data_IF_996016344624
#
_entry.id   IF_996016344624
#
_cell.length_a   1.000
_cell.length_b   1.000
_cell.length_c   1.000
_cell.angle_alpha   90.00
_cell.angle_beta   90.00
_cell.angle_gamma   90.00
#
_symmetry.space_group_name_H-M   'P 1'
#
loop_
_entity.id
_entity.type
_entity.pdbx_description
1 polymer ?
#
# COMPACT_ATOMS: atom_id res chain seq x y z
N UNK A 1 -56.53 -20.24 49.08
CA UNK A 1 -56.30 -20.53 47.33
C UNK A 1 -56.26 -18.67 46.81
N UNK A 2 -55.19 -18.16 47.14
CA UNK A 2 -54.24 -18.37 45.84
C UNK A 2 -55.10 -18.08 44.17
N UNK A 3 -54.30 -16.63 43.98
CA UNK A 3 -53.82 -16.09 42.70
C UNK A 3 -53.41 -14.89 42.62
N UNK A 4 -52.38 -14.42 42.60
CA UNK A 4 -51.19 -14.28 42.12
C UNK A 4 -51.37 -13.29 41.02
N UNK A 5 -50.74 -12.07 40.75
CA UNK A 5 -50.28 -11.71 39.71
C UNK A 5 -50.05 -9.62 40.25
N UNK A 6 -48.69 -9.36 40.78
CA UNK A 6 -47.97 -7.97 40.39
C UNK A 6 -47.21 -8.28 39.65
N UNK A 7 -47.39 -7.38 38.40
CA UNK A 7 -45.45 -6.85 37.52
C UNK A 7 -45.84 -5.53 37.15
N UNK A 8 -45.52 -5.17 37.98
CA UNK A 8 -44.92 -3.58 37.70
C UNK A 8 -43.66 -3.36 37.37
N UNK A 9 -43.06 -3.61 36.21
CA UNK A 9 -41.78 -3.78 35.61
C UNK A 9 -40.86 -2.32 36.40
N UNK A 10 -39.96 -2.53 37.50
CA UNK A 10 -38.88 -1.36 38.03
C UNK A 10 -38.05 -1.19 36.66
N UNK A 11 -37.53 0.02 36.19
CA UNK A 11 -36.71 0.35 35.55
C UNK A 11 -35.85 0.79 36.67
N UNK A 12 -34.50 -0.06 36.36
CA UNK A 12 -33.45 0.26 37.40
C UNK A 12 -32.59 0.73 36.27
N UNK A 13 -31.16 1.72 36.42
CA UNK A 13 -30.72 2.37 36.35
C UNK A 13 -29.92 1.97 34.87
N UNK A 14 -29.60 2.68 33.97
CA UNK A 14 -29.14 1.83 32.94
C UNK A 14 -27.63 1.93 33.02
N UNK A 15 -27.06 0.65 33.51
CA UNK A 15 -25.63 0.22 33.36
C UNK A 15 -24.83 1.12 32.56
N UNK A 16 -23.90 1.43 32.59
CA UNK A 16 -22.82 2.18 31.31
C UNK A 16 -22.22 0.52 30.39
N UNK A 17 -22.44 0.21 29.24
CA UNK A 17 -22.27 -0.80 28.64
C UNK A 17 -20.69 -0.52 28.60
N UNK A 18 -19.66 -0.70 28.88
CA UNK A 18 -18.23 -1.63 29.07
C UNK A 18 -18.62 -2.67 27.93
N UNK A 19 -18.45 -2.16 26.87
CA UNK A 19 -17.81 -3.33 25.63
C UNK A 19 -16.92 -2.99 25.65
N UNK A 20 -16.31 -4.25 24.86
CA UNK A 20 -15.16 -4.08 23.96
C UNK A 20 -14.91 -2.80 22.90
N UNK A 21 -13.77 -2.13 23.49
CA UNK A 21 -13.55 -1.36 22.14
C UNK A 21 -13.08 -1.68 21.35
N UNK A 22 -14.21 -2.07 19.83
CA UNK A 22 -13.71 -2.62 18.53
C UNK A 22 -12.60 -1.73 18.07
N UNK A 23 -11.49 -2.09 18.00
CA UNK A 23 -10.55 -1.19 17.37
C UNK A 23 -10.72 -1.52 15.98
N UNK A 24 -11.09 -0.80 15.17
CA UNK A 24 -10.73 -1.16 13.63
C UNK A 24 -9.75 -1.49 13.00
N UNK A 25 -8.98 -2.39 12.49
CA UNK A 25 -8.54 -2.78 12.50
C UNK A 25 -7.99 -2.57 10.95
N UNK A 26 -8.28 -1.00 10.49
CA UNK A 26 -7.45 -0.80 9.33
C UNK A 26 -6.48 -0.42 8.94
N UNK A 27 -5.53 -1.35 8.38
CA UNK A 27 -4.38 -1.66 8.18
C UNK A 27 -3.70 -0.30 7.61
N UNK A 28 -2.74 0.36 8.56
CA UNK A 28 -2.33 1.86 8.35
C UNK A 28 -0.98 1.56 7.16
N UNK A 29 -1.26 2.07 5.74
CA UNK A 29 -0.63 2.15 4.87
C UNK A 29 1.06 2.79 5.07
N UNK A 30 1.88 1.46 5.09
CA UNK A 30 2.80 2.27 5.03
C UNK A 30 3.70 3.50 4.12
N UNK A 31 4.04 4.53 4.76
CA UNK A 31 4.14 5.45 3.55
C UNK A 31 5.22 5.96 3.33
N UNK A 32 6.09 4.98 4.13
CA UNK A 32 7.74 5.20 3.65
C UNK A 32 7.61 4.82 2.83
N UNK A 33 7.78 3.76 2.26
CA UNK A 33 7.91 2.40 0.96
C UNK A 33 7.72 3.55 -0.57
N UNK A 34 6.26 4.04 -0.50
CA UNK A 34 6.15 4.81 -1.80
C UNK A 34 6.64 6.21 -1.48
N UNK A 35 7.80 6.82 -0.56
CA UNK A 35 7.89 8.28 -0.68
C UNK A 35 9.12 8.25 -1.80
N UNK A 36 10.02 6.72 -0.91
CA UNK A 36 11.13 6.60 -1.00
C UNK A 36 11.54 5.93 -2.34
N UNK A 37 10.46 4.95 -2.95
CA UNK A 37 10.58 5.38 -4.32
C UNK A 37 10.45 6.10 -5.20
N UNK A 38 9.14 6.93 -4.88
CA UNK A 38 8.97 7.81 -5.78
C UNK A 38 10.32 9.11 -5.78
N UNK A 39 10.76 8.96 -4.89
CA UNK A 39 12.23 9.99 -5.06
C UNK A 39 13.24 9.11 -5.67
N UNK A 40 13.19 7.99 -5.47
CA UNK A 40 14.29 7.15 -6.07
C UNK A 40 13.80 6.99 -7.95
N UNK A 41 12.81 7.19 -8.14
CA UNK A 41 12.63 6.70 -9.29
C UNK A 41 12.99 7.99 -10.78
N UNK A 42 13.02 9.58 -10.29
CA UNK A 42 13.80 10.47 -10.90
C UNK A 42 14.90 10.08 -10.71
N UNK A 43 15.72 9.70 -9.96
CA UNK A 43 17.38 9.99 -9.32
C UNK A 43 17.61 8.57 -10.98
N UNK A 44 17.05 7.39 -10.67
CA UNK A 44 17.45 5.94 -11.60
C UNK A 44 16.79 6.77 -13.26
N UNK A 45 16.03 7.31 -13.44
CA UNK A 45 16.08 7.74 -14.96
C UNK A 45 16.94 8.46 -15.15
N UNK A 46 17.48 9.37 -14.45
CA UNK A 46 18.46 10.82 -14.69
C UNK A 46 19.88 9.59 -14.97
N UNK A 47 20.25 9.05 -13.81
CA UNK A 47 21.57 8.56 -13.42
C UNK A 47 21.81 7.16 -14.92
N UNK A 48 20.38 6.92 -15.24
CA UNK A 48 19.98 5.84 -15.93
C UNK A 48 20.75 6.53 -17.94
N UNK A 49 20.06 7.25 -17.53
CA UNK A 49 20.09 8.23 -19.36
C UNK A 49 21.61 8.88 -19.54
N UNK A 50 21.96 9.25 -18.48
CA UNK A 50 23.37 9.68 -18.16
C UNK A 50 24.56 8.44 -18.18
N UNK A 51 24.41 6.91 -18.07
CA UNK A 51 24.82 6.05 -18.19
C UNK A 51 24.82 5.44 -19.80
N UNK A 52 23.48 5.42 -20.05
CA UNK A 52 23.66 5.12 -21.50
C UNK A 52 24.37 6.28 -22.45
N UNK A 53 24.00 7.89 -22.29
CA UNK A 53 24.50 8.54 -23.19
C UNK A 53 26.63 8.37 -22.93
N UNK A 54 27.29 8.04 -21.99
CA UNK A 54 28.47 8.13 -21.67
C UNK A 54 28.80 6.72 -21.98
N UNK A 55 28.59 5.51 -22.57
CA UNK A 55 28.61 4.28 -22.77
C UNK A 55 28.77 4.02 -24.50
N UNK A 56 30.29 3.93 -24.49
CA UNK A 56 30.65 4.17 -26.33
C UNK A 56 29.34 2.97 -26.86
N UNK A 57 29.58 1.63 -26.67
CA UNK A 57 29.56 0.19 -26.98
C UNK A 57 27.29 0.16 -26.96
N UNK A 58 27.66 -0.30 -28.35
CA UNK A 58 25.94 -0.13 -28.29
C UNK A 58 25.84 -1.37 -27.59
N UNK A 59 26.26 -2.79 -27.53
CA UNK A 59 25.77 -3.79 -26.35
C UNK A 59 25.95 -3.10 -25.19
N UNK A 60 26.52 -2.59 -24.52
CA UNK A 60 26.57 -2.10 -23.04
C UNK A 60 25.19 -1.04 -23.35
N UNK A 61 24.91 0.06 -23.85
CA UNK A 61 24.23 1.22 -24.09
C UNK A 61 22.50 0.05 -24.11
N UNK A 62 22.30 -0.93 -24.67
CA UNK A 62 21.30 -2.14 -24.58
C UNK A 62 21.07 -2.54 -23.28
N UNK A 63 22.02 -2.91 -22.74
CA UNK A 63 22.75 -3.52 -21.20
C UNK A 63 22.34 -2.86 -20.73
N UNK A 64 22.44 -1.15 -20.65
CA UNK A 64 22.26 -0.42 -19.57
C UNK A 64 20.54 -0.02 -19.90
N UNK A 65 20.18 0.21 -20.99
CA UNK A 65 18.68 0.65 -21.16
C UNK A 65 17.78 -0.62 -20.56
N UNK A 66 18.16 -1.70 -20.52
CA UNK A 66 17.89 -3.15 -19.85
C UNK A 66 17.71 -2.43 -18.20
N UNK A 67 18.57 -2.73 -18.21
CA UNK A 67 18.62 -2.17 -16.66
C UNK A 67 17.94 -0.94 -16.05
N UNK A 68 18.08 -0.16 -16.43
CA UNK A 68 17.63 1.31 -16.35
C UNK A 68 15.72 1.23 -16.65
N UNK A 69 15.28 0.34 -17.56
CA UNK A 69 14.03 0.20 -18.24
C UNK A 69 13.23 -0.54 -16.41
N UNK A 70 14.59 -1.57 -16.00
CA UNK A 70 14.02 -2.80 -15.21
C UNK A 70 14.08 -1.99 -13.66
N UNK A 71 14.78 -0.83 -13.32
CA UNK A 71 14.49 0.21 -12.25
C UNK A 71 13.75 1.12 -12.14
N UNK A 72 13.30 1.47 -13.44
CA UNK A 72 12.55 2.28 -13.57
C UNK A 72 10.58 1.87 -12.99
N UNK A 73 10.51 0.53 -13.56
CA UNK A 73 9.73 -0.14 -13.29
C UNK A 73 9.07 -0.78 -11.82
N UNK A 74 10.91 -1.28 -11.15
CA UNK A 74 10.61 -1.19 -9.58
C UNK A 74 10.01 -0.06 -8.76
N UNK A 75 10.75 0.78 -9.03
CA UNK A 75 10.90 2.26 -8.26
C UNK A 75 9.33 2.65 -8.47
N UNK A 76 9.15 2.89 -9.79
CA UNK A 76 7.71 3.55 -10.72
C UNK A 76 6.48 2.93 -9.68
N UNK A 77 6.20 0.96 -10.11
CA UNK A 77 5.02 0.53 -9.63
C UNK A 77 4.91 0.70 -8.46
N UNK A 78 5.95 0.55 -7.47
CA UNK A 78 6.21 0.45 -6.14
C UNK A 78 5.19 2.18 -5.20
N UNK A 79 5.91 3.00 -6.39
CA UNK A 79 5.37 4.69 -6.21
C UNK A 79 4.46 4.19 -6.07
N UNK A 80 3.62 4.19 -7.08
CA UNK A 80 2.14 4.20 -7.64
C UNK A 80 1.55 3.35 -6.76
N UNK A 81 1.96 2.44 -6.64
CA UNK A 81 1.15 1.31 -5.52
C UNK A 81 0.57 1.84 -4.18
N UNK A 82 2.12 2.36 -3.56
CA UNK A 82 2.03 3.50 -2.03
C UNK A 82 0.86 3.99 -1.99
N UNK A 83 1.17 4.92 -2.73
CA UNK A 83 0.89 6.09 -2.83
C UNK A 83 -0.43 6.31 -3.39
N UNK A 84 -1.23 5.58 -3.92
CA UNK A 84 -2.30 5.83 -4.63
C UNK A 84 -3.78 5.30 -3.61
N UNK A 85 -4.91 5.36 -3.45
CA UNK A 85 -6.05 4.60 -3.53
C UNK A 85 -6.68 4.02 -4.40
N UNK A 86 -6.11 2.99 -4.76
CA UNK A 86 -7.04 2.23 -6.02
C UNK A 86 -8.14 1.25 -5.71
N UNK A 87 -9.26 1.35 -6.17
CA UNK A 87 -10.34 0.70 -5.91
C UNK A 87 -9.83 -0.97 -6.21
N UNK A 88 -10.57 -2.53 -5.80
CA UNK A 88 -9.90 -3.20 -5.27
C UNK A 88 -9.41 -3.89 -6.66
N UNK A 89 -9.76 -4.28 -8.05
CA UNK A 89 -9.41 -4.46 -8.86
C UNK A 89 -7.62 -3.70 -9.49
N UNK A 90 -7.49 -2.80 -9.20
CA UNK A 90 -6.32 -1.89 -9.14
C UNK A 90 -5.19 -2.21 -8.36
N UNK A 91 -5.93 -2.57 -6.65
CA UNK A 91 -4.70 -2.85 -5.71
C UNK A 91 -4.19 -4.27 -6.46
N UNK A 92 -5.31 -5.06 -6.72
CA UNK A 92 -4.72 -6.38 -7.09
C UNK A 92 -3.90 -6.74 -8.00
N UNK A 93 -3.87 -5.41 -8.90
CA UNK A 93 -2.87 -5.47 -10.29
C UNK A 93 -1.66 -4.73 -9.54
N UNK A 94 -1.93 -4.13 -9.30
CA UNK A 94 -0.33 -3.42 -8.60
C UNK A 94 0.20 -3.71 -7.25
N UNK A 95 -0.43 -4.52 -6.60
CA UNK A 95 0.52 -5.34 -5.60
C UNK A 95 0.74 -6.82 -6.66
N UNK A 96 0.56 -7.17 -8.00
CA UNK A 96 1.15 -8.18 -8.34
C UNK A 96 2.50 -7.58 -9.11
N UNK A 97 2.27 -6.29 -9.44
CA UNK A 97 3.22 -5.86 -10.42
C UNK A 97 4.65 -6.14 -9.41
N UNK A 98 4.03 -4.96 -8.15
CA UNK A 98 4.97 -4.67 -7.02
C UNK A 98 5.84 -5.87 -6.62
N UNK A 99 4.84 -7.06 -6.61
CA UNK A 99 5.67 -8.51 -5.69
C UNK A 99 6.42 -8.89 -6.96
N UNK A 100 5.90 -8.73 -8.10
CA UNK A 100 7.22 -9.53 -9.38
C UNK A 100 8.26 -8.79 -9.56
N UNK A 101 8.44 -7.55 -9.02
CA UNK A 101 9.54 -6.55 -9.38
C UNK A 101 11.06 -6.70 -8.19
N UNK A 102 10.23 -7.83 -7.25
CA UNK A 102 11.45 -7.34 -5.25
C UNK A 102 11.36 -9.04 -5.12
N UNK A 103 9.80 -9.67 -5.54
CA UNK A 103 9.97 -11.33 -5.23
C UNK A 103 10.52 -12.10 -6.51
#
# INVERSE_FOLDING_TARGET
>A
MTDAAAAAATTGPAEPTTGPVELDPVPVKPRMRGWLHAGMFPAVLIAGITLIALTDSTRGRIACAVYIATACLLFGVSAVYHRGTWGPRGEAVLRRLDHANIF
#
